data_IF_482821543796
#
_entry.id   IF_482821543796
#
_cell.length_a   1.000
_cell.length_b   1.000
_cell.length_c   1.000
_cell.angle_alpha   90.00
_cell.angle_beta   90.00
_cell.angle_gamma   90.00
#
_symmetry.space_group_name_H-M   'P 1'
#
loop_
_entity.id
_entity.type
_entity.pdbx_description
1 polymer ?
#
# COMPACT_ATOMS: atom_id res chain seq x y z
N UNK A 1 42.80 -48.88 -8.37
CA UNK A 1 42.55 -49.02 -7.49
C UNK A 1 43.26 -48.28 -5.92
N UNK A 2 42.39 -47.34 -5.42
CA UNK A 2 42.56 -46.24 -4.65
C UNK A 2 41.33 -46.46 -3.77
N UNK A 3 41.37 -46.76 -2.48
CA UNK A 3 39.95 -46.50 -1.96
C UNK A 3 40.24 -45.36 -0.83
N UNK A 4 39.75 -44.00 -1.04
CA UNK A 4 40.12 -42.77 -0.22
C UNK A 4 38.92 -43.13 1.11
N UNK A 5 39.30 -43.30 1.98
CA UNK A 5 38.06 -42.80 3.24
C UNK A 5 37.92 -41.80 3.89
N UNK A 6 36.92 -41.23 3.83
CA UNK A 6 36.32 -40.16 4.07
C UNK A 6 36.18 -39.88 5.83
N UNK A 7 36.93 -39.37 6.26
CA UNK A 7 37.05 -39.27 7.98
C UNK A 7 35.58 -38.39 8.16
N UNK A 8 34.70 -39.03 9.19
CA UNK A 8 34.17 -37.97 9.36
C UNK A 8 34.27 -37.49 10.97
N UNK A 9 34.22 -35.77 10.52
CA UNK A 9 34.46 -35.22 11.80
C UNK A 9 33.42 -35.26 12.68
N UNK A 10 33.68 -35.04 13.74
CA UNK A 10 32.32 -35.40 14.98
C UNK A 10 32.56 -33.83 15.44
N UNK A 11 31.55 -33.26 15.33
CA UNK A 11 31.16 -31.75 16.25
C UNK A 11 30.39 -30.82 15.39
N UNK A 12 29.54 -30.60 15.07
CA UNK A 12 28.70 -29.53 14.40
C UNK A 12 27.06 -29.36 15.14
N UNK A 13 27.21 -29.10 16.66
CA UNK A 13 25.66 -29.42 17.47
C UNK A 13 25.02 -28.00 16.19
N UNK A 14 24.09 -28.88 15.65
CA UNK A 14 22.67 -28.13 15.05
C UNK A 14 22.21 -27.10 16.25
N UNK A 15 22.35 -25.98 15.17
CA UNK A 15 21.62 -25.01 16.27
C UNK A 15 20.03 -25.01 16.14
N UNK A 16 19.44 -25.10 17.14
CA UNK A 16 18.26 -25.72 17.47
C UNK A 16 17.67 -23.98 16.49
N UNK A 17 16.81 -24.03 16.07
CA UNK A 17 16.18 -23.23 15.22
C UNK A 17 14.80 -22.54 16.02
N UNK A 18 14.70 -22.65 17.43
CA UNK A 18 13.75 -22.20 18.93
C UNK A 18 14.51 -20.66 19.15
N UNK A 19 15.22 -19.56 18.34
CA UNK A 19 15.06 -18.41 18.83
C UNK A 19 14.41 -17.03 17.33
N UNK A 20 12.89 -17.60 17.37
CA UNK A 20 11.83 -16.54 16.72
C UNK A 20 12.45 -15.44 17.69
N UNK A 21 12.78 -14.28 17.25
CA UNK A 21 13.01 -13.34 18.21
C UNK A 21 11.65 -12.73 17.85
N UNK A 22 10.41 -13.18 18.90
CA UNK A 22 9.18 -12.70 19.03
C UNK A 22 9.71 -11.22 19.34
N UNK A 23 9.46 -10.19 18.05
CA UNK A 23 9.51 -8.66 18.27
C UNK A 23 8.53 -8.29 19.23
N UNK A 24 8.49 -8.48 20.34
CA UNK A 24 7.92 -7.58 21.68
C UNK A 24 7.07 -6.01 20.88
N UNK A 25 5.76 -6.06 20.92
CA UNK A 25 5.35 -4.95 21.04
C UNK A 25 6.33 -3.67 21.34
N UNK A 26 6.41 -2.44 20.86
CA UNK A 26 7.68 -1.41 21.33
C UNK A 26 6.42 -0.77 22.08
N UNK A 27 5.44 -0.37 21.88
CA UNK A 27 4.53 0.43 22.39
C UNK A 27 3.34 -0.75 23.29
N UNK A 28 2.40 0.07 24.61
CA UNK A 28 1.29 -0.75 25.04
C UNK A 28 0.16 -0.52 24.33
N UNK A 29 -1.03 -1.11 25.16
CA UNK A 29 -1.94 -1.45 24.28
C UNK A 29 -2.76 0.02 24.20
N UNK A 30 -2.43 0.96 25.71
CA UNK A 30 -3.43 2.06 25.56
C UNK A 30 -2.89 2.76 24.65
N UNK A 31 -1.62 3.23 24.37
CA UNK A 31 -1.06 3.71 23.48
C UNK A 31 -0.72 3.44 22.18
N UNK A 32 -1.14 1.91 21.69
CA UNK A 32 -1.53 1.63 20.58
C UNK A 32 -3.08 2.20 20.26
N UNK A 33 -3.78 1.94 21.16
CA UNK A 33 -5.48 2.26 20.65
C UNK A 33 -5.60 3.67 20.39
N UNK A 34 -4.53 4.69 21.20
CA UNK A 34 -4.93 6.18 20.89
C UNK A 34 -3.77 6.64 19.08
N UNK A 35 -3.39 5.56 19.25
CA UNK A 35 -2.48 5.59 17.64
C UNK A 35 -3.27 5.44 16.65
N UNK A 36 -3.67 4.27 16.86
CA UNK A 36 -4.75 3.91 16.01
C UNK A 36 -5.99 4.71 15.82
N UNK A 37 -6.96 5.40 16.58
CA UNK A 37 -7.64 6.17 16.74
C UNK A 37 -7.21 7.55 16.19
N UNK A 38 -6.14 8.00 16.21
CA UNK A 38 -5.78 9.09 15.47
C UNK A 38 -5.33 8.60 14.23
N UNK A 39 -5.75 8.04 13.39
CA UNK A 39 -5.21 7.56 11.28
C UNK A 39 -6.69 8.12 11.17
N UNK A 40 -6.10 9.20 10.29
CA UNK A 40 -7.45 9.46 9.77
C UNK A 40 -7.48 9.09 8.46
N UNK A 41 -8.84 8.85 7.80
CA UNK A 41 -9.28 7.69 6.82
C UNK A 41 -9.57 8.68 5.45
N UNK A 42 -9.37 10.16 5.89
CA UNK A 42 -9.33 11.10 4.64
C UNK A 42 -8.54 12.00 5.01
N UNK A 43 -7.90 12.94 3.87
CA UNK A 43 -6.80 14.27 4.18
C UNK A 43 -5.63 13.62 4.34
N UNK A 44 -4.92 12.42 3.94
CA UNK A 44 -3.86 11.97 4.78
C UNK A 44 -2.82 12.86 4.13
N UNK A 45 -1.32 12.98 4.71
CA UNK A 45 -0.16 13.71 3.83
C UNK A 45 0.15 12.70 2.75
N UNK A 46 -0.11 11.84 2.43
CA UNK A 46 0.61 11.40 0.77
C UNK A 46 -0.91 12.21 0.32
N UNK A 47 -1.90 12.17 0.48
CA UNK A 47 -3.34 12.21 -0.33
C UNK A 47 -3.27 13.98 -0.58
N UNK A 48 -2.79 14.69 0.17
CA UNK A 48 -2.67 15.84 0.43
C UNK A 48 -1.61 16.36 -0.49
N UNK A 49 -0.44 15.30 -0.71
CA UNK A 49 0.89 15.95 -1.28
C UNK A 49 0.30 15.70 -2.75
N UNK A 50 0.00 14.24 -3.30
CA UNK A 50 -0.48 14.40 -4.84
C UNK A 50 -1.56 15.25 -5.26
N UNK A 51 -2.46 15.71 -4.57
CA UNK A 51 -3.66 16.64 -4.73
C UNK A 51 -2.85 17.97 -5.27
N UNK A 52 -1.88 18.32 -4.37
CA UNK A 52 -1.23 19.69 -4.19
C UNK A 52 -0.45 19.71 -5.55
N UNK A 53 0.10 18.87 -5.67
CA UNK A 53 1.13 18.68 -6.74
C UNK A 53 0.21 18.40 -8.60
N UNK A 54 -0.89 17.79 -8.44
CA UNK A 54 -1.74 17.59 -9.39
C UNK A 54 -2.55 19.29 -9.84
N UNK A 55 -2.79 19.62 -8.37
CA UNK A 55 -3.56 21.09 -8.81
C UNK A 55 -2.53 22.00 -9.32
N UNK A 56 -1.17 22.28 -8.72
CA UNK A 56 -0.26 23.17 -9.20
C UNK A 56 0.12 22.79 -10.87
N UNK A 57 -0.19 21.63 -11.34
CA UNK A 57 0.55 20.79 -12.73
C UNK A 57 -1.13 21.36 -13.53
N UNK A 58 -2.31 22.19 -12.98
CA UNK A 58 -3.30 22.46 -13.64
C UNK A 58 -4.28 21.78 -13.51
N UNK A 59 -4.07 20.52 -13.04
CA UNK A 59 -5.92 20.18 -13.31
C UNK A 59 -6.44 20.08 -12.13
N UNK A 60 -8.00 19.89 -12.51
CA UNK A 60 -8.50 20.62 -11.47
C UNK A 60 -9.42 18.82 -11.24
N UNK A 61 -9.90 18.80 -10.54
CA UNK A 61 -10.65 17.37 -9.43
C UNK A 61 -11.14 17.20 -8.75
N UNK A 62 -12.09 16.44 -8.57
CA UNK A 62 -13.10 16.15 -7.03
C UNK A 62 -12.36 15.02 -6.49
N UNK A 63 -12.76 15.50 -4.84
CA UNK A 63 -11.91 14.99 -3.91
C UNK A 63 -13.11 13.59 -2.99
N UNK A 64 -13.03 12.59 -2.47
CA UNK A 64 -13.41 11.62 -2.21
C UNK A 64 -15.13 11.45 -2.16
N UNK A 65 -15.56 11.30 -3.82
CA UNK A 65 -16.33 11.26 -4.63
C UNK A 65 -17.88 9.74 -4.35
N UNK A 66 -18.31 9.89 -3.36
CA UNK A 66 -18.76 9.19 -2.65
C UNK A 66 -19.69 7.92 -3.39
N UNK A 67 -20.57 8.77 -4.89
CA UNK A 67 -21.11 8.12 -6.21
C UNK A 67 -20.30 6.96 -6.42
N UNK A 68 -19.37 7.25 -6.50
CA UNK A 68 -18.27 6.36 -7.25
C UNK A 68 -17.87 4.79 -6.06
N UNK A 69 -17.61 4.00 -6.79
CA UNK A 69 -17.28 2.46 -6.21
C UNK A 69 -15.53 3.00 -5.65
N UNK A 70 -15.54 2.85 -3.91
CA UNK A 70 -14.55 2.36 -3.21
C UNK A 70 -14.35 4.24 -3.12
N UNK A 71 -15.13 5.36 -3.10
CA UNK A 71 -14.86 6.65 -3.07
C UNK A 71 -13.39 6.93 -3.20
N UNK A 72 -13.20 7.01 -4.56
CA UNK A 72 -11.77 7.56 -5.05
C UNK A 72 -11.39 8.64 -4.64
N UNK A 73 -9.98 9.31 -4.05
CA UNK A 73 -9.52 10.18 -3.29
C UNK A 73 -9.64 11.44 -4.34
N UNK A 74 -9.25 10.81 -5.16
CA UNK A 74 -9.03 12.36 -6.60
C UNK A 74 -9.59 11.69 -7.78
N UNK A 75 -10.96 12.86 -8.38
CA UNK A 75 -11.39 12.11 -9.68
C UNK A 75 -11.14 13.17 -10.40
N UNK A 76 -10.79 12.89 -11.69
CA UNK A 76 -10.43 14.07 -12.76
C UNK A 76 -11.47 13.51 -14.06
N UNK A 77 -12.80 13.79 -13.76
CA UNK A 77 -13.41 13.76 -14.90
C UNK A 77 -13.33 14.09 -16.37
N UNK A 78 -13.08 15.24 -16.65
CA UNK A 78 -12.57 15.34 -17.81
C UNK A 78 -11.74 14.12 -18.74
N UNK A 79 -10.98 13.58 -17.71
CA UNK A 79 -9.93 12.41 -18.03
C UNK A 79 -10.54 11.35 -17.84
N UNK A 80 -12.05 11.22 -17.57
CA UNK A 80 -12.21 9.86 -16.65
C UNK A 80 -11.25 8.96 -16.18
N UNK A 81 -10.58 9.88 -15.30
CA UNK A 81 -9.76 8.93 -14.36
C UNK A 81 -10.20 8.91 -12.74
N UNK A 82 -10.13 8.14 -11.91
CA UNK A 82 -9.65 7.84 -11.12
C UNK A 82 -8.79 6.94 -9.69
N UNK A 83 -8.29 8.25 -9.17
CA UNK A 83 -6.94 8.16 -8.11
C UNK A 83 -7.19 7.54 -6.78
N UNK A 84 -6.74 6.25 -6.43
CA UNK A 84 -6.76 6.37 -5.08
C UNK A 84 -5.31 6.35 -4.54
N UNK A 85 -5.04 6.66 -3.59
CA UNK A 85 -3.89 6.76 -2.45
C UNK A 85 -3.65 5.86 -1.46
N UNK A 86 -3.00 4.82 -1.71
CA UNK A 86 -3.38 3.41 -0.60
C UNK A 86 -1.72 3.47 0.23
N UNK A 87 -2.31 3.91 1.47
CA UNK A 87 -1.35 3.58 2.68
C UNK A 87 -1.03 1.74 2.53
N UNK A 88 0.70 1.41 2.58
CA UNK A 88 1.20 0.42 2.31
C UNK A 88 0.88 -0.95 3.27
N UNK A 89 0.48 0.03 4.75
CA UNK A 89 0.19 -1.00 5.57
C UNK A 89 -1.23 -1.73 5.31
N UNK A 90 -2.57 -0.66 5.40
CA UNK A 90 -3.86 -0.99 5.10
C UNK A 90 -4.59 -1.52 3.94
N UNK A 91 -3.40 -1.00 2.52
CA UNK A 91 -3.96 -2.23 1.34
C UNK A 91 -3.05 -3.34 0.99
N UNK A 92 -2.05 -3.15 1.79
CA UNK A 92 -1.00 -5.02 1.96
C UNK A 92 -0.07 -4.56 0.66
N UNK A 93 0.38 -3.73 0.29
CA UNK A 93 1.81 -3.21 -0.74
C UNK A 93 2.39 -4.19 -0.98
N UNK A 94 2.63 -5.23 -1.47
CA UNK A 94 3.50 -6.08 -2.27
C UNK A 94 4.85 -6.02 -1.94
N UNK A 95 5.52 -6.73 -1.14
CA UNK A 95 6.60 -6.78 -1.10
C UNK A 95 7.42 -5.45 -0.33
N UNK A 96 6.34 -4.34 -0.09
CA UNK A 96 6.82 -3.42 0.18
C UNK A 96 7.41 -2.83 2.20
N UNK A 97 8.47 -2.53 2.46
CA UNK A 97 8.84 -2.68 4.26
C UNK A 97 7.49 -1.98 4.67
N UNK A 98 7.11 -1.36 4.37
CA UNK A 98 6.11 -0.99 4.99
C UNK A 98 4.93 -1.66 5.62
N UNK A 99 4.36 -2.69 4.63
CA UNK A 99 3.49 -3.87 4.61
C UNK A 99 3.57 -4.52 5.89
N UNK A 100 4.16 -4.14 7.33
CA UNK A 100 4.51 -5.28 8.14
C UNK A 100 3.22 -5.74 8.76
N UNK A 101 3.78 -7.16 9.16
CA UNK A 101 2.01 -7.31 10.39
C UNK A 101 2.25 -7.43 11.38
N UNK A 102 1.41 -7.48 12.18
CA UNK A 102 1.19 -6.85 13.78
C UNK A 102 1.93 -8.32 14.62
N UNK A 103 2.36 -8.47 15.34
CA UNK A 103 3.13 -9.72 15.75
C UNK A 103 2.03 -10.27 17.11
N UNK A 104 0.85 -9.30 17.24
CA UNK A 104 -0.06 -9.79 17.98
C UNK A 104 -1.37 -9.53 17.68
N UNK A 105 -2.47 -10.35 18.03
CA UNK A 105 -4.10 -10.15 17.14
C UNK A 105 -3.50 -10.72 15.67
N UNK A 106 -3.01 -11.99 15.61
CA UNK A 106 -2.25 -11.85 13.96
C UNK A 106 -3.75 -12.27 12.87
N UNK A 107 -4.47 -13.52 13.39
CA UNK A 107 -5.59 -13.87 12.81
C UNK A 107 -6.60 -12.53 12.91
N UNK A 108 -6.72 -11.41 13.30
CA UNK A 108 -8.14 -10.62 13.84
C UNK A 108 -7.06 -9.44 12.34
N UNK A 109 -5.69 -8.97 12.35
CA UNK A 109 -5.33 -8.53 11.16
C UNK A 109 -5.41 -9.30 10.45
N UNK A 110 -5.18 -10.28 10.36
CA UNK A 110 -5.07 -11.05 8.96
C UNK A 110 -6.49 -11.27 7.89
N UNK A 111 -7.48 -11.28 8.85
CA UNK A 111 -9.12 -11.32 8.39
C UNK A 111 -9.28 -9.56 8.07
N UNK A 112 -8.56 -8.49 8.80
CA UNK A 112 -8.48 -7.09 8.45
C UNK A 112 -8.49 -7.04 7.14
N UNK A 113 -7.14 -7.35 6.74
CA UNK A 113 -6.26 -6.51 5.69
C UNK A 113 -7.07 -7.33 4.49
N UNK A 114 -6.97 -8.87 4.73
CA UNK A 114 -7.87 -9.67 3.61
C UNK A 114 -8.94 -8.87 3.09
N UNK A 115 -10.40 -8.55 3.87
CA UNK A 115 -11.22 -7.79 4.08
C UNK A 115 -11.31 -6.20 3.22
N UNK A 116 -10.29 -5.84 3.71
CA UNK A 116 -9.27 -4.66 2.38
C UNK A 116 -9.24 -4.73 1.47
N UNK A 117 -8.07 -5.65 0.88
CA UNK A 117 -7.66 -5.75 -0.20
C UNK A 117 -8.82 -6.90 -0.95
N UNK A 118 -9.98 -7.32 -0.65
CA UNK A 118 -10.54 -7.34 -1.36
C UNK A 118 -11.86 -6.76 -1.61
N UNK A 119 -11.75 -5.55 -0.74
CA UNK A 119 -12.57 -4.49 -1.44
C UNK A 119 -12.25 -3.34 -2.52
N UNK A 120 -11.10 -3.09 -1.89
CA UNK A 120 -10.18 -2.76 -2.77
C UNK A 120 -10.54 -3.39 -4.80
N UNK A 121 -10.25 -4.54 -4.36
CA UNK A 121 -10.26 -5.31 -5.56
C UNK A 121 -11.76 -4.98 -6.52
N UNK A 122 -12.66 -5.35 -5.55
CA UNK A 122 -14.52 -5.21 -6.27
C UNK A 122 -14.51 -3.32 -6.17
N UNK A 123 -14.09 -2.22 -5.71
CA UNK A 123 -13.97 -1.31 -5.82
C UNK A 123 -13.80 -0.91 -7.41
N UNK A 124 -12.08 -1.13 -7.58
CA UNK A 124 -11.33 -1.58 -9.19
C UNK A 124 -12.16 -1.73 -10.40
N UNK A 125 -12.61 -3.11 -9.63
CA UNK A 125 -13.80 -3.90 -11.10
C UNK A 125 -14.84 -2.94 -11.65
N UNK A 126 -15.69 -2.58 -9.99
CA UNK A 126 -16.83 -1.50 -10.73
C UNK A 126 -16.56 -0.78 -10.81
N UNK A 127 -15.41 0.13 -10.70
CA UNK A 127 -14.95 1.28 -11.87
C UNK A 127 -15.03 1.31 -13.05
N UNK A 128 -13.88 0.08 -13.26
CA UNK A 128 -13.52 -0.50 -14.60
C UNK A 128 -15.10 -0.41 -15.38
N UNK A 129 -16.24 -1.38 -14.54
CA UNK A 129 -17.48 -1.63 -15.70
C UNK A 129 -18.14 0.39 -15.59
N UNK A 130 -18.19 0.80 -15.15
CA UNK A 130 -18.25 2.50 -15.36
C UNK A 130 -17.80 3.13 -16.40
N UNK A 131 -16.78 2.58 -16.76
CA UNK A 131 -15.76 3.12 -17.90
C UNK A 131 -15.11 3.78 -17.04
N UNK A 132 -14.32 3.58 -15.86
CA UNK A 132 -13.89 4.80 -15.57
C UNK A 132 -11.69 4.31 -15.42
N UNK A 133 -10.52 4.83 -15.59
CA UNK A 133 -9.49 4.67 -15.91
C UNK A 133 -9.18 4.74 -13.93
N UNK A 134 -8.93 3.90 -14.38
CA UNK A 134 -7.97 4.07 -12.72
C UNK A 134 -6.39 3.78 -12.49
N UNK A 135 -6.23 4.53 -11.36
CA UNK A 135 -4.56 4.82 -10.79
C UNK A 135 -4.61 4.63 -9.25
N UNK A 136 -4.08 3.50 -8.51
CA UNK A 136 -3.20 3.22 -7.45
C UNK A 136 -2.01 4.31 -6.83
N UNK A 137 -2.21 4.86 -6.26
CA UNK A 137 -0.62 5.82 -5.99
C UNK A 137 -0.07 5.26 -4.67
N UNK A 138 0.83 4.24 -4.41
CA UNK A 138 1.68 3.91 -2.94
C UNK A 138 2.09 5.27 -2.62
N UNK A 139 1.82 5.06 -1.16
CA UNK A 139 2.37 6.25 0.29
C UNK A 139 3.83 6.27 -0.31
N UNK A 140 4.35 5.02 -0.20
CA UNK A 140 5.76 4.81 -0.55
C UNK A 140 6.19 5.68 -1.24
N UNK A 141 5.77 5.64 -2.91
CA UNK A 141 6.11 6.13 -3.88
C UNK A 141 6.13 7.72 -3.59
N UNK A 142 5.08 8.24 -2.67
CA UNK A 142 4.66 9.27 -2.69
C UNK A 142 5.82 9.97 -1.89
N UNK A 143 6.62 8.95 -0.71
CA UNK A 143 7.58 9.57 0.21
C UNK A 143 7.29 10.85 0.89
N UNK A 144 7.94 11.51 1.44
CA UNK A 144 7.87 12.67 2.49
C UNK A 144 7.59 14.01 1.32
N UNK A 145 7.96 13.69 0.55
CA UNK A 145 7.56 15.34 -0.76
C UNK A 145 7.18 14.43 -2.01
N UNK A 146 5.88 15.00 -2.51
CA UNK A 146 5.65 14.38 -3.94
C UNK A 146 6.82 14.38 -4.90
N UNK A 147 7.49 13.39 -5.48
CA UNK A 147 8.67 13.15 -6.24
C UNK A 147 8.32 13.69 -7.44
N UNK A 148 9.23 14.59 -7.72
CA UNK A 148 8.80 15.36 -9.26
C UNK A 148 8.71 13.86 -10.63
N UNK A 149 9.47 12.87 -10.69
CA UNK A 149 9.69 11.75 -11.34
C UNK A 149 7.82 11.09 -11.36
N UNK A 150 7.40 10.73 -10.23
CA UNK A 150 6.25 10.67 -9.68
C UNK A 150 4.94 11.28 -10.49
N UNK A 151 5.17 12.42 -10.12
CA UNK A 151 4.11 13.68 -10.72
C UNK A 151 4.29 13.70 -12.39
N UNK A 152 5.00 13.62 -12.85
CA UNK A 152 5.19 13.31 -14.21
C UNK A 152 4.60 12.11 -15.23
N UNK A 153 4.87 11.06 -13.98
CA UNK A 153 3.73 9.38 -14.19
C UNK A 153 2.95 9.77 -14.05
N UNK A 154 2.43 10.45 -13.24
CA UNK A 154 0.61 10.11 -13.05
C UNK A 154 0.57 11.10 -14.04
N UNK A 155 0.68 12.05 -14.35
CA UNK A 155 0.27 13.04 -15.31
C UNK A 155 0.36 12.11 -16.61
N UNK A 156 1.60 11.48 -17.30
CA UNK A 156 1.51 11.14 -18.04
C UNK A 156 0.21 9.29 -18.29
N UNK A 157 0.17 9.07 -17.26
CA UNK A 157 -1.25 8.38 -17.51
C UNK A 157 -2.10 8.55 -17.46
N UNK A 158 -2.37 10.07 -16.89
CA UNK A 158 -3.90 11.06 -17.17
C UNK A 158 -4.27 11.20 -18.44
N UNK A 159 -2.82 11.54 -19.30
CA UNK A 159 -3.06 11.53 -20.62
C UNK A 159 -2.90 10.67 -21.24
N UNK A 160 -2.40 9.31 -21.18
CA UNK A 160 -2.76 8.12 -21.80
C UNK A 160 -3.71 7.45 -22.22
N UNK A 161 -3.85 6.66 -23.00
CA UNK A 161 -5.30 5.97 -23.18
C UNK A 161 -5.41 4.48 -21.87
N UNK A 162 -4.13 4.64 -21.30
CA UNK A 162 -3.99 3.44 -20.54
C UNK A 162 -5.18 3.25 -19.75
N UNK A 163 -5.80 1.69 -19.18
CA UNK A 163 -6.81 1.80 -18.60
C UNK A 163 -6.28 1.92 -16.84
N UNK A 164 -5.52 1.28 -16.62
CA UNK A 164 -5.45 0.87 -14.99
C UNK A 164 -3.46 1.19 -15.00
N UNK A 165 -2.93 1.78 -14.19
CA UNK A 165 -1.52 1.48 -13.59
C UNK A 165 -1.54 1.66 -12.23
N UNK A 166 -0.57 1.38 -11.18
CA UNK A 166 0.13 1.39 -9.94
C UNK A 166 1.26 2.33 -9.81
N UNK A 167 1.72 2.73 -8.97
CA UNK A 167 2.74 2.82 -8.96
C UNK A 167 3.53 3.23 -7.18
N UNK A 168 4.53 2.57 -7.49
CA UNK A 168 4.70 2.21 -6.27
C UNK A 168 6.23 2.02 -5.98
#
# INVERSE_FOLDING_TARGET
MFYQVCRQEPGRKSASWSQIIVMTDIVDKKTRSRMMSGIRGKNTKPEMLLRKALHAAGYRYRVNVRSLPGSPDIVLRKWNVAVQVHGCYWHRHAGCPKATMPSSNVEFWRGKFSANVARDARALEELHQLGWRTAIVWECAIGKQADQALIEEVIDFIRSGSRHREFG
#
